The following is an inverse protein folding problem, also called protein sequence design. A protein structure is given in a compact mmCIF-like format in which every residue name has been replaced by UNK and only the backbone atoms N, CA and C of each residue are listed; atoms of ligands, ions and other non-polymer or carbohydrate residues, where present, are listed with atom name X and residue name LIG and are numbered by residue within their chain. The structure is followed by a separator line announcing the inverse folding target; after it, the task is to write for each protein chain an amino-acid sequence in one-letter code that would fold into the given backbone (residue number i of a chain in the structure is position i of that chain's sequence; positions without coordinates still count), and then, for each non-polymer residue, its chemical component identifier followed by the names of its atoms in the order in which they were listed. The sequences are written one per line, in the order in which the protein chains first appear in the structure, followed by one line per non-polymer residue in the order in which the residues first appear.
data_IF_143854948197
#
_entry.id   IF_143854948197
#
_cell.length_a   1.000
_cell.length_b   1.000
_cell.length_c   1.000
_cell.angle_alpha   90.00
_cell.angle_beta   90.00
_cell.angle_gamma   90.00
#
_symmetry.space_group_name_H-M   'P 1'
#
loop_
_entity.id
_entity.type
_entity.pdbx_description
1 polymer ?
#
# COMPACT_ATOMS: atom_id res chain seq x y z
N UNK A 1 3.64 -31.42 29.99
CA UNK A 1 3.55 -29.97 29.10
C UNK A 1 1.97 -29.49 28.65
N UNK A 2 1.72 -28.63 29.06
CA UNK A 2 0.46 -27.63 28.93
C UNK A 2 0.73 -26.95 27.49
N UNK A 3 -0.25 -26.46 27.12
CA UNK A 3 -0.52 -25.86 25.69
C UNK A 3 -1.55 -24.70 25.86
N UNK A 4 -1.36 -23.50 25.31
CA UNK A 4 -1.96 -22.31 25.65
C UNK A 4 -3.31 -22.73 24.22
N UNK A 5 -4.50 -23.28 24.16
CA UNK A 5 -5.37 -23.96 23.56
C UNK A 5 -6.61 -22.61 23.39
N UNK A 6 -7.12 -22.47 22.37
CA UNK A 6 -8.46 -21.76 22.26
C UNK A 6 -9.27 -22.27 21.99
N UNK A 7 -10.90 -22.79 22.94
CA UNK A 7 -12.01 -23.78 22.06
C UNK A 7 -13.16 -22.45 21.04
N UNK A 8 -12.67 -21.28 22.10
CA UNK A 8 -13.51 -20.00 21.26
C UNK A 8 -12.66 -19.67 19.42
N UNK A 9 -11.77 -20.27 19.19
CA UNK A 9 -11.20 -20.05 17.88
C UNK A 9 -11.82 -20.48 16.80
N UNK A 10 -11.99 -19.87 15.51
CA UNK A 10 -12.25 -20.58 13.94
C UNK A 10 -10.92 -21.50 13.87
N UNK A 11 -10.19 -21.73 14.32
CA UNK A 11 -8.64 -22.83 13.95
C UNK A 11 -9.08 -24.00 14.71
N UNK A 12 -9.22 -25.11 13.98
CA UNK A 12 -9.15 -26.45 14.69
C UNK A 12 -8.30 -26.72 15.56
N UNK A 13 -8.84 -27.61 16.76
CA UNK A 13 -7.75 -27.61 17.93
C UNK A 13 -6.26 -28.89 17.57
N UNK A 14 -6.27 -29.36 17.18
CA UNK A 14 -4.89 -30.39 16.28
C UNK A 14 -4.25 -29.14 15.71
N UNK A 15 -4.47 -28.15 14.89
CA UNK A 15 -3.88 -27.43 14.43
C UNK A 15 -3.40 -26.44 15.08
N UNK A 16 -3.92 -26.25 16.23
CA UNK A 16 -3.47 -25.41 17.49
C UNK A 16 -2.17 -26.23 18.18
N UNK A 17 -2.34 -27.13 18.22
CA UNK A 17 -1.67 -28.29 19.56
C UNK A 17 -0.35 -28.13 18.42
N UNK A 18 -0.28 -29.02 17.28
CA UNK A 18 0.69 -28.70 16.10
C UNK A 18 1.47 -27.83 15.97
N UNK A 19 0.64 -26.29 15.56
CA UNK A 19 1.24 -24.94 15.40
C UNK A 19 1.99 -24.48 17.21
N UNK A 20 1.46 -25.00 18.06
CA UNK A 20 1.99 -24.86 19.41
C UNK A 20 3.53 -25.43 19.41
N UNK A 21 3.92 -27.11 19.36
CA UNK A 21 4.55 -28.14 19.40
C UNK A 21 6.13 -27.45 18.33
N UNK A 22 5.39 -27.27 17.02
CA UNK A 22 5.91 -26.65 16.06
C UNK A 22 7.20 -25.58 16.57
N UNK A 23 6.06 -24.38 16.80
CA UNK A 23 6.90 -23.36 18.02
C UNK A 23 8.06 -23.42 18.79
N UNK A 24 7.87 -24.59 19.96
CA UNK A 24 8.73 -25.03 20.74
C UNK A 24 9.56 -25.76 20.28
N UNK A 25 9.52 -26.52 19.03
CA UNK A 25 10.66 -26.82 18.44
C UNK A 25 11.65 -26.11 17.89
N UNK A 26 11.21 -25.30 16.73
CA UNK A 26 11.76 -24.34 15.87
C UNK A 26 12.44 -23.67 16.59
N UNK A 27 11.82 -22.57 18.24
CA UNK A 27 12.87 -21.59 18.94
C UNK A 27 13.69 -22.75 19.99
N UNK A 28 13.92 -23.75 19.78
CA UNK A 28 14.90 -24.98 20.27
C UNK A 28 14.48 -25.64 22.02
N UNK A 29 13.45 -24.97 22.44
CA UNK A 29 12.85 -25.29 23.44
C UNK A 29 12.63 -26.99 23.78
N UNK A 30 12.27 -27.47 22.80
CA UNK A 30 12.50 -29.10 22.33
C UNK A 30 13.40 -29.72 21.69
N UNK A 31 14.36 -29.81 22.29
CA UNK A 31 15.98 -29.94 21.81
C UNK A 31 15.51 -31.13 20.62
N UNK A 32 16.54 -31.28 19.76
CA UNK A 32 16.95 -32.88 18.99
C UNK A 32 16.80 -34.22 20.03
N UNK A 33 16.18 -34.91 19.64
CA UNK A 33 16.07 -36.13 20.72
C UNK A 33 15.21 -36.47 21.63
N UNK A 34 14.41 -35.19 22.23
CA UNK A 34 14.03 -34.68 23.30
C UNK A 34 12.14 -35.40 23.02
N UNK A 35 11.61 -36.61 23.43
CA UNK A 35 10.67 -37.91 23.73
C UNK A 35 9.30 -36.64 23.76
N UNK A 36 8.87 -36.46 23.09
CA UNK A 36 7.29 -36.13 23.43
C UNK A 36 6.28 -36.58 24.58
N UNK A 37 5.69 -36.10 25.12
CA UNK A 37 4.68 -36.82 25.83
C UNK A 37 4.25 -37.75 24.76
N UNK A 38 3.43 -39.09 25.48
CA UNK A 38 2.33 -40.13 25.23
C UNK A 38 0.83 -39.32 24.36
N UNK A 39 0.42 -39.96 23.72
CA UNK A 39 -0.82 -39.35 23.20
C UNK A 39 -1.99 -38.87 24.18
N UNK A 40 -1.98 -40.12 24.90
CA UNK A 40 -3.18 -40.36 25.98
C UNK A 40 -2.65 -38.45 27.28
N UNK A 41 -1.24 -39.33 27.45
CA UNK A 41 -0.13 -37.82 28.66
C UNK A 41 -0.67 -36.75 27.97
N UNK A 42 -0.35 -36.09 26.67
CA UNK A 42 -0.85 -35.04 26.41
C UNK A 42 -2.55 -34.52 26.12
N UNK A 43 -3.41 -35.87 25.88
CA UNK A 43 -4.64 -35.52 25.40
C UNK A 43 -5.19 -35.06 27.29
N UNK A 44 -4.63 -35.67 28.06
CA UNK A 44 -5.00 -35.70 29.54
C UNK A 44 -4.90 -34.27 29.87
N UNK A 45 -3.60 -33.86 30.16
CA UNK A 45 -2.74 -32.78 30.35
C UNK A 45 -3.52 -31.40 30.29
N UNK A 46 -4.09 -31.67 29.03
CA UNK A 46 -4.10 -30.14 27.95
C UNK A 46 -5.93 -30.52 27.82
N UNK A 47 -6.81 -31.70 28.76
CA UNK A 47 -8.11 -31.82 28.06
C UNK A 47 -8.53 -32.29 27.02
N UNK A 48 -8.21 -32.56 26.07
CA UNK A 48 -8.15 -33.06 24.94
C UNK A 48 -8.59 -34.70 24.17
N UNK A 49 -9.21 -34.50 23.23
CA UNK A 49 -9.53 -36.37 22.85
C UNK A 49 -7.81 -36.57 22.29
N UNK A 50 -7.84 -37.73 22.79
CA UNK A 50 -6.17 -38.36 22.16
C UNK A 50 -6.02 -38.52 20.56
N UNK A 51 -7.41 -38.40 19.66
CA UNK A 51 -7.03 -38.30 18.24
C UNK A 51 -7.23 -36.78 18.38
N UNK A 52 -7.59 -35.87 18.77
CA UNK A 52 -6.75 -34.67 18.27
C UNK A 52 -5.23 -34.37 18.44
N UNK A 53 -4.57 -35.50 19.21
CA UNK A 53 -3.05 -35.09 19.43
C UNK A 53 -2.89 -36.23 18.41
N UNK A 54 -3.08 -37.48 18.30
CA UNK A 54 -2.94 -38.20 17.09
C UNK A 54 -2.46 -37.07 15.61
N UNK A 55 -3.94 -36.46 15.46
CA UNK A 55 -3.72 -35.48 13.90
C UNK A 55 -2.50 -34.59 14.37
N UNK A 56 -2.64 -34.15 15.48
CA UNK A 56 -1.31 -32.88 15.66
C UNK A 56 0.38 -33.57 15.24
N UNK A 57 0.14 -34.78 15.97
CA UNK A 57 1.41 -35.49 16.08
C UNK A 57 1.74 -36.20 14.55
N UNK A 58 0.83 -36.72 13.27
CA UNK A 58 1.23 -37.10 12.54
C UNK A 58 1.63 -35.85 11.46
N UNK A 59 0.64 -34.72 11.58
CA UNK A 59 0.59 -33.83 11.07
C UNK A 59 2.53 -32.88 11.27
N UNK A 60 3.09 -33.20 12.45
CA UNK A 60 4.23 -32.71 12.63
C UNK A 60 5.47 -34.18 12.10
N UNK A 61 5.03 -35.18 11.96
CA UNK A 61 5.93 -36.08 11.32
C UNK A 61 5.66 -36.52 9.91
N UNK A 62 5.06 -35.82 9.05
CA UNK A 62 4.58 -35.36 7.61
C UNK A 62 5.49 -34.37 7.35
N UNK A 63 6.40 -33.57 8.19
CA UNK A 63 7.01 -32.22 7.82
C UNK A 63 8.57 -32.31 8.71
N UNK A 64 8.30 -33.92 9.19
CA UNK A 64 9.27 -33.84 9.10
C UNK A 64 9.71 -33.91 10.63
N UNK A 65 9.48 -32.85 11.20
CA UNK A 65 10.14 -32.33 12.81
C UNK A 65 9.84 -33.19 13.87
N UNK A 66 9.23 -34.63 13.75
CA UNK A 66 9.15 -35.36 14.77
C UNK A 66 9.24 -37.12 13.56
N UNK A 67 9.98 -38.08 14.80
CA UNK A 67 10.31 -38.87 14.07
C UNK A 67 9.68 -40.02 15.18
N UNK A 68 9.00 -41.21 14.92
CA UNK A 68 8.82 -42.64 15.58
C UNK A 68 9.50 -43.46 15.85
N UNK A 69 9.56 -43.61 17.15
CA UNK A 69 10.57 -45.21 17.47
C UNK A 69 9.73 -46.31 18.27
N UNK A 70 9.62 -47.52 17.14
CA UNK A 70 8.43 -48.24 17.14
C UNK A 70 8.80 -48.48 18.48
N UNK A 71 7.67 -49.06 19.48
CA UNK A 71 7.82 -49.55 20.99
C UNK A 71 7.73 -48.17 22.09
N UNK A 72 8.59 -47.20 21.42
CA UNK A 72 9.16 -46.19 22.35
C UNK A 72 8.42 -44.40 21.99
N UNK A 73 8.22 -44.17 21.26
CA UNK A 73 7.61 -43.25 21.56
C UNK A 73 7.69 -42.27 20.25
N UNK A 74 7.23 -40.82 20.18
CA UNK A 74 7.39 -39.74 19.24
C UNK A 74 8.75 -39.02 20.16
N UNK A 75 9.48 -38.35 18.98
CA UNK A 75 10.70 -38.22 19.07
C UNK A 75 11.37 -36.04 18.53
N UNK A 76 11.92 -35.60 18.95
CA UNK A 76 11.58 -34.24 17.87
C UNK A 76 12.98 -34.57 17.04
N UNK A 77 12.72 -34.47 15.54
CA UNK A 77 14.05 -34.37 14.50
C UNK A 77 15.45 -33.62 14.34
N UNK A 78 16.43 -33.63 14.01
CA UNK A 78 17.57 -32.76 13.68
C UNK A 78 17.20 -31.52 13.36
N UNK A 79 17.29 -30.48 13.69
CA UNK A 79 17.20 -29.63 12.72
C UNK A 79 17.94 -29.11 11.71
N UNK A 80 19.10 -30.00 11.10
CA UNK A 80 19.50 -30.10 9.76
C UNK A 80 18.51 -30.73 9.16
N UNK A 81 17.25 -31.83 9.51
CA UNK A 81 16.33 -32.09 8.59
C UNK A 81 15.01 -31.40 8.52
N UNK A 82 15.05 -30.35 9.11
CA UNK A 82 14.12 -29.33 8.89
C UNK A 82 13.89 -29.03 7.78
N UNK A 83 13.44 -29.84 6.45
CA UNK A 83 13.24 -28.97 5.50
C UNK A 83 11.99 -27.73 5.57
N UNK A 84 12.72 -26.24 6.16
CA UNK A 84 11.79 -25.21 5.94
C UNK A 84 10.85 -25.14 4.97
N UNK A 85 10.06 -26.23 4.53
CA UNK A 85 8.82 -25.41 4.40
C UNK A 85 8.52 -24.16 5.06
N UNK A 86 9.36 -23.39 4.42
CA UNK A 86 8.29 -22.14 5.25
C UNK A 86 7.15 -22.14 4.13
N UNK A 87 6.18 -22.31 5.22
CA UNK A 87 4.83 -21.86 4.93
C UNK A 87 5.02 -20.04 4.20
N UNK A 88 5.66 -20.25 3.32
CA UNK A 88 5.75 -18.81 2.74
C UNK A 88 4.67 -17.93 2.63
N UNK A 89 3.48 -18.41 2.33
CA UNK A 89 2.07 -18.12 2.35
C UNK A 89 1.46 -17.46 3.47
N UNK A 90 1.87 -18.40 4.86
CA UNK A 90 1.32 -17.76 6.34
C UNK A 90 1.99 -16.51 6.71
N UNK A 91 3.20 -16.45 6.76
CA UNK A 91 4.26 -15.76 7.53
C UNK A 91 4.39 -14.48 6.31
N UNK A 92 4.27 -14.49 5.00
CA UNK A 92 4.34 -13.47 4.22
C UNK A 92 2.83 -12.53 4.16
N UNK A 93 2.13 -13.02 4.42
CA UNK A 93 1.14 -12.52 3.92
C UNK A 93 0.80 -11.71 5.61
N UNK A 94 1.11 -12.02 6.86
CA UNK A 94 1.33 -10.83 7.76
C UNK A 94 2.56 -9.79 7.66
N UNK A 95 3.22 -9.83 6.64
CA UNK A 95 4.34 -9.02 6.58
C UNK A 95 4.07 -8.10 4.83
N UNK A 96 3.41 -8.85 4.26
CA UNK A 96 3.35 -8.21 3.12
C UNK A 96 1.69 -7.39 3.20
N UNK A 97 1.16 -7.47 4.17
CA UNK A 97 0.65 -6.39 4.96
C UNK A 97 1.26 -5.29 5.45
N UNK A 98 2.45 -5.13 5.48
CA UNK A 98 3.30 -4.11 6.68
C UNK A 98 3.18 -2.82 6.14
N UNK A 99 1.73 -2.00 5.54
CA UNK A 99 1.82 -0.81 5.42
C UNK A 99 0.47 -0.67 6.68
N UNK A 100 -0.05 -1.62 7.22
CA UNK A 100 -1.01 -1.33 7.97
C UNK A 100 -1.58 -2.76 8.46
N UNK A 101 -0.63 -2.22 9.73
CA UNK A 101 -0.61 -3.07 11.39
C UNK A 101 -2.21 -3.53 12.03
N UNK A 102 -2.76 -4.67 11.12
CA UNK A 102 -4.14 -4.78 11.36
C UNK A 102 -4.14 -5.50 13.02
N UNK A 103 -3.76 -5.21 14.18
CA UNK A 103 -3.10 -5.67 15.56
C UNK A 103 -4.63 -5.42 15.77
N UNK A 104 -5.39 -6.64 16.57
CA UNK A 104 -6.48 -6.45 17.53
C UNK A 104 -6.28 -5.97 18.67
N UNK A 105 -7.11 -4.91 19.10
CA UNK A 105 -6.86 -4.11 20.26
C UNK A 105 -5.59 -3.72 20.73
N UNK A 106 -5.29 -2.76 19.81
CA UNK A 106 -4.02 -1.57 19.79
C UNK A 106 -4.64 -0.07 19.12
N UNK A 107 -4.33 1.08 19.06
CA UNK A 107 -4.41 1.94 18.70
C UNK A 107 -3.24 2.21 17.89
N UNK A 108 -3.54 2.46 16.80
CA UNK A 108 -3.14 2.50 15.09
C UNK A 108 -2.58 3.93 15.45
N UNK A 109 -1.27 4.44 15.40
CA UNK A 109 -0.99 5.58 14.82
C UNK A 109 0.43 5.66 13.55
N UNK A 110 0.39 4.67 12.99
CA UNK A 110 0.69 4.09 11.65
C UNK A 110 0.22 4.37 10.60
N UNK A 111 -0.92 3.50 10.62
CA UNK A 111 -1.84 3.91 9.39
C UNK A 111 -2.80 4.86 8.66
N UNK A 112 -2.83 5.52 8.07
CA UNK A 112 -3.62 6.55 7.46
C UNK A 112 -4.79 6.05 7.40
N UNK A 113 -4.96 5.03 7.29
CA UNK A 113 -6.41 4.41 6.91
C UNK A 113 -7.38 4.56 7.50
N UNK A 114 -8.84 4.85 6.63
CA UNK A 114 -9.98 5.26 7.59
C UNK A 114 -10.73 4.32 8.86
N UNK A 115 -10.97 4.20 10.09
CA UNK A 115 -11.43 3.12 9.99
C UNK A 115 -12.72 2.54 9.68
N UNK A 116 -13.15 1.38 9.81
CA UNK A 116 -13.97 0.26 9.46
C UNK A 116 -15.51 0.88 9.35
N UNK A 117 -15.92 1.38 10.81
CA UNK A 117 -17.26 2.53 11.12
C UNK A 117 -17.31 3.48 9.96
N UNK A 118 -16.81 4.40 9.07
CA UNK A 118 -16.61 5.01 9.01
C UNK A 118 -17.06 4.56 7.27
N UNK A 119 -17.04 3.33 7.06
CA UNK A 119 -17.37 3.56 5.69
C UNK A 119 -18.72 3.41 5.33
N UNK A 120 -19.56 4.27 4.47
CA UNK A 120 -21.11 4.22 4.18
C UNK A 120 -21.20 2.89 3.53
N UNK A 121 -21.60 1.57 4.40
CA UNK A 121 -21.89 0.33 3.87
C UNK A 121 -23.00 -0.18 3.00
N UNK A 122 -24.09 0.97 3.15
CA UNK A 122 -25.69 1.01 3.41
C UNK A 122 -25.97 2.00 1.52
N UNK A 123 -25.30 2.84 1.89
CA UNK A 123 -24.67 3.67 0.36
C UNK A 123 -24.54 3.39 -0.88
N UNK A 124 -22.99 3.00 -0.18
CA UNK A 124 -22.45 1.85 -1.06
C UNK A 124 -23.43 0.77 -2.02
N UNK A 125 -24.35 -0.24 -1.39
CA UNK A 125 -24.95 -0.76 -1.63
C UNK A 125 -26.04 -0.53 -2.55
N UNK A 126 -26.96 0.48 -2.15
CA UNK A 126 -27.66 1.09 -2.73
C UNK A 126 -27.11 1.75 -4.29
N UNK A 127 -25.96 2.34 -4.58
CA UNK A 127 -25.12 2.37 -5.23
C UNK A 127 -24.98 1.38 -6.51
N UNK A 128 -24.54 0.40 -6.04
CA UNK A 128 -24.51 -0.61 -7.07
C UNK A 128 -25.58 -1.46 -7.68
N UNK A 129 -26.68 -1.42 -6.66
CA UNK A 129 -27.91 -2.00 -6.83
C UNK A 129 -28.63 -1.24 -7.95
N UNK A 130 -28.49 0.38 -7.25
CA UNK A 130 -29.33 1.48 -8.75
C UNK A 130 -28.33 1.55 -9.79
N UNK A 131 -26.87 0.87 -10.23
CA UNK A 131 -26.32 1.03 -11.30
C UNK A 131 -26.46 -0.41 -12.37
N UNK A 132 -27.04 -1.48 -11.30
CA UNK A 132 -27.45 -2.89 -11.69
C UNK A 132 -28.93 -2.78 -12.13
N UNK A 133 -30.12 -2.40 -11.54
CA UNK A 133 -31.40 -1.82 -11.98
C UNK A 133 -30.92 -1.11 -13.29
N UNK A 134 -30.49 0.34 -13.24
CA UNK A 134 -30.33 1.32 -14.52
C UNK A 134 -29.62 0.38 -15.57
N UNK A 135 -28.14 0.15 -15.54
CA UNK A 135 -27.64 -0.50 -16.87
C UNK A 135 -27.44 -2.19 -17.07
N UNK A 136 -28.05 -2.82 -16.09
CA UNK A 136 -28.44 -4.26 -16.54
C UNK A 136 -27.04 -5.09 -16.33
N UNK A 137 -27.09 -6.03 -17.31
CA UNK A 137 -25.39 -6.25 -17.94
C UNK A 137 -24.72 -5.48 -18.46
N UNK A 138 -24.97 -4.29 -19.21
CA UNK A 138 -24.23 -3.38 -19.56
C UNK A 138 -23.52 -2.95 -18.21
N UNK A 139 -24.08 -3.11 -17.08
CA UNK A 139 -22.48 -2.86 -16.31
C UNK A 139 -21.61 -3.03 -16.19
N UNK A 140 -20.80 -4.57 -16.60
CA UNK A 140 -20.09 -5.11 -16.53
C UNK A 140 -19.49 -5.23 -18.51
N UNK A 141 -19.74 -4.40 -19.32
CA UNK A 141 -19.33 -4.28 -20.47
C UNK A 141 -17.72 -3.57 -20.39
N UNK A 142 -16.75 -4.10 -21.23
CA UNK A 142 -15.78 -3.05 -21.07
C UNK A 142 -16.16 -1.91 -21.61
N UNK A 143 -15.16 -0.66 -20.63
CA UNK A 143 -15.14 0.45 -20.97
C UNK A 143 -14.03 1.07 -21.64
N UNK A 144 -14.61 2.25 -21.87
CA UNK A 144 -13.36 3.18 -22.30
C UNK A 144 -11.60 2.68 -21.94
N UNK A 145 -10.39 2.67 -22.50
CA UNK A 145 -9.14 2.56 -21.77
C UNK A 145 -8.83 3.55 -20.83
N UNK A 146 -9.46 4.60 -20.74
CA UNK A 146 -9.20 5.71 -19.73
C UNK A 146 -10.18 5.59 -18.63
N UNK A 147 -11.10 4.75 -19.03
CA UNK A 147 -11.90 4.62 -17.87
C UNK A 147 -13.54 4.75 -18.18
N UNK A 148 -14.44 4.89 -17.54
CA UNK A 148 -15.95 5.11 -18.01
C UNK A 148 -16.30 6.56 -17.95
N UNK A 149 -16.66 7.19 -18.65
CA UNK A 149 -16.65 8.56 -19.63
C UNK A 149 -17.13 9.41 -18.29
N UNK A 150 -18.47 8.75 -17.50
CA UNK A 150 -19.41 9.68 -16.87
C UNK A 150 -18.77 9.57 -15.65
N UNK A 151 -17.74 8.87 -15.26
CA UNK A 151 -17.03 9.10 -14.06
C UNK A 151 -15.87 10.33 -14.19
N UNK A 152 -15.45 9.97 -15.53
CA UNK A 152 -14.06 11.17 -15.95
C UNK A 152 -14.86 12.46 -16.18
N UNK A 153 -16.09 12.89 -16.24
CA UNK A 153 -17.03 14.06 -16.07
C UNK A 153 -17.37 14.56 -14.84
N UNK A 154 -17.54 13.84 -14.19
CA UNK A 154 -17.82 13.96 -12.51
C UNK A 154 -16.44 14.42 -12.22
N UNK A 155 -15.58 13.89 -12.13
CA UNK A 155 -14.06 14.29 -11.90
C UNK A 155 -13.61 15.78 -12.59
N UNK A 156 -14.09 15.89 -13.57
CA UNK A 156 -13.52 16.92 -14.44
C UNK A 156 -14.35 18.07 -13.81
N UNK A 157 -15.84 17.63 -13.55
CA UNK A 157 -16.29 18.73 -12.47
C UNK A 157 -15.98 19.11 -11.55
N UNK A 158 -15.76 18.53 -10.85
CA UNK A 158 -15.09 18.28 -9.89
C UNK A 158 -13.38 19.52 -9.49
N UNK A 159 -12.88 18.88 -10.27
CA UNK A 159 -11.67 19.28 -10.64
C UNK A 159 -11.89 20.89 -11.09
N UNK A 160 -12.90 21.39 -11.93
CA UNK A 160 -13.22 23.02 -11.86
C UNK A 160 -13.56 23.72 -11.23
N UNK A 161 -14.34 23.11 -9.96
CA UNK A 161 -14.60 23.36 -8.80
C UNK A 161 -13.30 23.79 -7.97
N UNK A 162 -11.94 23.19 -8.05
CA UNK A 162 -11.25 23.35 -7.93
C UNK A 162 -10.18 24.16 -8.26
N UNK A 163 -10.92 25.36 -9.76
CA UNK A 163 -10.01 25.96 -10.55
C UNK A 163 -8.79 25.72 -11.47
N UNK A 164 -9.26 24.03 -11.50
CA UNK A 164 -8.05 23.31 -12.63
C UNK A 164 -8.76 22.92 -13.79
N UNK A 165 -8.20 23.46 -14.77
CA UNK A 165 -8.91 23.39 -16.12
C UNK A 165 -8.93 22.32 -16.65
N UNK A 166 -9.48 20.99 -16.59
CA UNK A 166 -8.77 19.45 -16.96
C UNK A 166 -10.32 19.33 -17.92
N UNK A 167 -10.29 18.86 -18.84
CA UNK A 167 -11.08 17.92 -19.62
C UNK A 167 -11.14 16.75 -19.52
N UNK A 168 -12.59 16.07 -19.49
CA UNK A 168 -12.82 14.84 -19.18
C UNK A 168 -12.00 13.51 -20.30
N UNK A 169 -11.33 14.36 -21.14
CA UNK A 169 -10.68 14.08 -22.30
C UNK A 169 -9.06 13.72 -21.78
N UNK A 170 -8.55 14.43 -20.69
CA UNK A 170 -7.08 14.45 -20.11
C UNK A 170 -7.34 14.03 -18.69
N UNK A 171 -8.44 12.65 -18.89
CA UNK A 171 -8.23 12.50 -17.40
C UNK A 171 -8.26 10.99 -17.42
N UNK A 172 -7.39 10.15 -17.21
CA UNK A 172 -7.31 8.38 -16.80
C UNK A 172 -7.56 8.33 -15.06
N UNK A 173 -8.89 7.04 -15.38
CA UNK A 173 -8.79 6.54 -14.53
C UNK A 173 -7.91 5.43 -13.74
N UNK A 174 -7.40 5.51 -12.79
CA UNK A 174 -6.24 4.71 -12.11
C UNK A 174 -6.86 3.61 -10.96
N UNK A 175 -5.96 2.69 -11.06
CA UNK A 175 -6.01 2.01 -9.33
C UNK A 175 -5.19 2.37 -8.18
N UNK A 176 -5.59 3.45 -8.17
CA UNK A 176 -4.99 4.61 -6.87
C UNK A 176 -3.69 5.65 -7.66
N UNK A 177 -2.91 6.32 -6.75
CA UNK A 177 -1.76 6.70 -6.86
C UNK A 177 -0.59 6.42 -7.27
N UNK A 178 -0.63 4.89 -6.73
CA UNK A 178 0.74 4.56 -6.84
C UNK A 178 0.65 3.44 -8.18
N UNK A 179 -0.89 3.09 -8.58
CA UNK A 179 -0.39 3.02 -10.48
C UNK A 179 0.00 4.08 -11.15
N UNK A 180 -0.31 5.77 -10.97
CA UNK A 180 -0.16 6.84 -11.71
C UNK A 180 1.13 6.62 -11.82
N UNK A 181 1.67 6.91 -10.73
CA UNK A 181 3.34 7.21 -10.50
C UNK A 181 3.96 5.95 -11.35
N UNK A 182 3.51 5.00 -11.28
CA UNK A 182 4.29 3.90 -12.07
C UNK A 182 3.49 3.79 -13.59
N UNK A 183 2.94 4.15 -13.39
CA UNK A 183 2.59 4.58 -15.57
C UNK A 183 3.46 5.85 -15.49
N UNK A 184 3.17 7.19 -15.09
CA UNK A 184 4.49 7.89 -15.28
C UNK A 184 6.15 7.71 -15.34
N UNK A 185 6.20 7.23 -14.29
CA UNK A 185 7.64 6.39 -14.76
C UNK A 185 7.89 5.24 -15.70
N UNK A 186 6.81 5.04 -16.46
CA UNK A 186 7.13 4.15 -17.96
C UNK A 186 7.29 4.88 -18.91
N UNK A 187 6.57 5.91 -18.79
CA UNK A 187 6.10 6.94 -19.89
C UNK A 187 7.38 8.14 -19.93
N UNK A 188 7.79 8.56 -19.02
CA UNK A 188 8.77 9.83 -19.11
C UNK A 188 10.12 9.12 -18.36
N UNK A 189 10.78 8.02 -18.04
CA UNK A 189 11.96 7.41 -17.88
C UNK A 189 12.59 6.70 -18.51
N UNK A 190 13.48 7.09 -18.76
CA UNK A 190 14.26 5.71 -19.87
C UNK A 190 15.96 5.62 -18.48
N UNK A 191 16.24 4.85 -18.77
CA UNK A 191 17.96 4.16 -18.25
C UNK A 191 18.77 5.40 -18.28
N UNK A 192 18.72 5.72 -16.83
CA UNK A 192 20.09 7.21 -16.67
C UNK A 192 19.26 8.29 -16.47
N UNK A 193 18.28 8.57 -16.81
CA UNK A 193 17.41 9.84 -17.55
C UNK A 193 17.59 10.30 -15.79
N UNK A 194 17.65 12.04 -15.68
CA UNK A 194 17.47 12.58 -14.48
C UNK A 194 16.28 12.70 -14.01
N UNK A 195 15.69 12.65 -12.77
CA UNK A 195 14.37 12.62 -12.31
C UNK A 195 14.27 14.16 -10.52
N UNK A 196 13.98 14.78 -10.71
CA UNK A 196 13.91 15.37 -9.39
C UNK A 196 12.99 14.98 -8.23
N UNK A 197 13.45 14.87 -6.98
CA UNK A 197 12.39 14.70 -6.19
C UNK A 197 12.74 15.64 -4.66
N UNK A 198 11.70 15.50 -3.76
CA UNK A 198 11.85 16.44 -2.33
C UNK A 198 12.24 15.13 -1.76
N UNK A 199 13.08 15.53 -0.22
CA UNK A 199 13.89 14.88 0.63
C UNK A 199 13.26 15.43 1.99
N UNK A 200 13.20 14.48 3.26
CA UNK A 200 11.95 13.12 2.37
C UNK A 200 10.87 12.96 1.52
N UNK A 201 10.72 11.97 1.03
CA UNK A 201 9.47 12.28 -0.13
C UNK A 201 9.01 10.64 0.43
N UNK A 202 7.71 10.16 -0.64
CA UNK A 202 6.89 8.90 -0.38
C UNK A 202 7.70 7.81 -1.26
N UNK A 203 8.27 6.71 -0.55
CA UNK A 203 8.92 5.52 -0.38
C UNK A 203 8.28 4.66 -1.64
N UNK A 204 6.93 5.12 -1.90
CA UNK A 204 6.46 4.18 -3.37
C UNK A 204 6.79 4.67 -4.58
N UNK A 205 7.21 6.26 -4.56
CA UNK A 205 7.63 6.80 -6.18
C UNK A 205 8.85 6.19 -6.02
N UNK A 206 10.04 6.48 -5.12
CA UNK A 206 11.35 6.39 -5.11
C UNK A 206 11.55 4.61 -5.42
N UNK A 207 11.19 3.93 -5.17
CA UNK A 207 10.58 2.57 -5.44
C UNK A 207 10.70 2.42 -7.18
N UNK A 208 9.06 3.38 -7.93
CA UNK A 208 8.77 2.64 -9.30
C UNK A 208 9.92 3.44 -10.07
N UNK A 209 10.24 4.90 -9.90
CA UNK A 209 11.79 5.31 -10.48
C UNK A 209 13.19 4.93 -10.31
N UNK A 210 13.36 3.69 -9.43
CA UNK A 210 14.67 2.96 -9.18
C UNK A 210 14.79 2.04 -9.65
N UNK A 211 13.57 1.16 -9.84
CA UNK A 211 13.08 0.50 -10.87
C UNK A 211 13.04 0.36 -12.68
N UNK A 212 13.08 1.84 -12.68
CA UNK A 212 13.36 2.58 -14.32
C UNK A 212 14.53 2.82 -14.30
N UNK A 213 15.43 2.68 -13.26
CA UNK A 213 16.89 3.17 -12.82
C UNK A 213 17.14 4.55 -13.50
N UNK A 214 16.06 5.42 -13.08
CA UNK A 214 16.24 6.83 -13.04
C UNK A 214 17.58 7.20 -11.98
N UNK A 215 18.07 8.24 -12.81
CA UNK A 215 18.99 9.52 -11.29
C UNK A 215 18.24 10.11 -11.26
N UNK A 216 18.21 9.48 -9.72
CA UNK A 216 17.09 10.56 -8.62
C UNK A 216 18.05 11.53 -7.81
N UNK A 217 17.66 13.01 -8.23
CA UNK A 217 18.16 13.76 -7.12
C UNK A 217 17.11 14.42 -6.31
N UNK A 218 17.51 14.40 -4.99
CA UNK A 218 17.32 14.89 -3.97
C UNK A 218 17.15 16.26 -3.46
N UNK A 219 16.17 17.01 -3.13
CA UNK A 219 16.51 18.38 -2.79
C UNK A 219 15.83 18.46 -1.51
N UNK A 220 16.55 18.99 -0.82
CA UNK A 220 15.68 19.76 0.97
C UNK A 220 14.47 20.57 0.79
N UNK A 221 13.68 19.71 1.93
CA UNK A 221 12.42 20.73 2.29
C UNK A 221 13.19 22.06 2.92
N UNK A 222 11.96 23.42 2.66
CA UNK A 222 12.40 23.85 3.39
C UNK A 222 10.95 24.35 4.34
N UNK A 223 10.79 25.42 4.83
CA UNK A 223 9.84 26.13 5.53
C UNK A 223 8.73 26.30 4.15
N UNK A 224 9.25 26.36 3.36
CA UNK A 224 8.35 27.15 2.37
C UNK A 224 8.07 25.79 0.77
N UNK A 225 8.31 24.51 1.43
CA UNK A 225 8.29 23.62 0.49
C UNK A 225 10.05 23.27 0.01
N UNK A 226 9.78 22.28 -1.11
CA UNK A 226 11.27 22.04 -1.60
C UNK A 226 12.21 23.14 -2.20
N UNK A 227 13.26 23.08 -1.66
CA UNK A 227 14.41 24.30 -1.87
C UNK A 227 14.37 24.58 -2.98
N UNK A 228 13.69 25.50 -4.00
CA UNK A 228 14.28 26.12 -5.11
C UNK A 228 14.94 26.92 -5.47
N UNK A 229 15.87 27.29 -4.61
CA UNK A 229 17.42 27.89 -5.03
C UNK A 229 18.18 26.66 -5.53
N UNK A 230 18.23 25.35 -4.55
CA UNK A 230 19.07 24.04 -4.35
C UNK A 230 18.95 23.53 -6.14
N UNK A 231 17.17 23.35 -6.17
CA UNK A 231 16.71 23.46 -7.62
C UNK A 231 17.04 23.66 -8.42
N UNK A 232 17.10 24.99 -8.63
CA UNK A 232 17.40 26.13 -10.04
C UNK A 232 19.21 25.75 -10.53
N UNK A 233 19.69 25.89 -8.83
CA UNK A 233 21.55 25.54 -9.28
C UNK A 233 21.93 24.44 -10.26
N UNK A 234 20.75 23.29 -9.91
CA UNK A 234 21.43 22.04 -10.41
C UNK A 234 20.63 22.21 -12.06
N UNK A 235 19.43 22.79 -12.27
CA UNK A 235 19.04 22.60 -13.15
C UNK A 235 19.74 23.89 -14.41
N UNK A 236 20.65 24.60 -14.08
CA UNK A 236 21.34 25.37 -14.62
C UNK A 236 22.63 24.39 -15.02
N UNK A 237 22.60 23.38 -14.80
CA UNK A 237 23.60 22.30 -15.29
C UNK A 237 23.50 21.57 -15.99
N UNK A 238 22.08 20.77 -15.08
CA UNK A 238 21.67 19.49 -16.25
C UNK A 238 20.03 19.72 -16.41
N UNK A 239 19.95 18.88 -17.24
CA UNK A 239 18.12 18.64 -17.12
C UNK A 239 17.51 17.74 -16.22
N UNK A 240 16.35 17.76 -16.17
CA UNK A 240 15.18 16.53 -15.45
C UNK A 240 13.94 16.06 -16.41
N UNK A 241 13.43 15.19 -16.51
CA UNK A 241 12.20 14.86 -17.22
C UNK A 241 11.28 15.28 -16.15
N UNK A 242 11.02 15.17 -14.86
CA UNK A 242 9.86 15.94 -14.31
C UNK A 242 10.60 15.99 -12.96
N UNK A 243 9.89 17.14 -12.07
CA UNK A 243 9.83 17.12 -10.75
C UNK A 243 9.09 16.29 -9.96
N UNK A 244 9.32 15.34 -9.22
CA UNK A 244 7.62 14.57 -8.33
C UNK A 244 7.44 15.41 -6.85
N UNK A 245 6.56 15.83 -6.52
CA UNK A 245 6.55 16.49 -5.13
C UNK A 245 4.95 16.76 -4.57
N UNK A 246 4.89 16.93 -3.70
CA UNK A 246 3.24 17.04 -2.56
C UNK A 246 3.16 18.36 -2.24
N UNK A 247 3.02 19.15 -2.75
CA UNK A 247 2.74 21.10 -2.38
C UNK A 247 1.76 20.80 -1.48
N UNK A 248 1.07 20.02 -0.87
CA UNK A 248 -0.31 20.14 -0.33
C UNK A 248 -0.47 19.26 0.64
N UNK A 249 0.27 19.29 1.67
CA UNK A 249 0.46 18.20 2.75
C UNK A 249 1.77 17.26 2.36
N UNK A 250 2.74 17.42 2.45
CA UNK A 250 3.89 17.11 2.09
C UNK A 250 3.88 15.50 2.96
N UNK A 251 4.44 14.36 2.04
CA UNK A 251 4.40 13.36 2.64
C UNK A 251 5.96 13.12 2.74
N UNK A 252 6.37 13.14 4.18
CA UNK A 252 5.63 13.07 5.67
C UNK A 252 5.74 13.98 6.43
N UNK A 253 6.13 15.33 5.83
CA UNK A 253 6.22 16.34 6.68
C UNK A 253 4.67 17.10 7.18
N UNK A 254 4.19 16.93 6.41
CA UNK A 254 2.96 17.79 6.56
C UNK A 254 2.92 19.02 6.04
N UNK A 255 4.26 19.65 4.98
CA UNK A 255 4.25 20.51 5.39
C UNK A 255 3.35 21.22 4.03
N UNK A 256 2.68 22.43 3.56
CA UNK A 256 2.50 23.20 2.82
C UNK A 256 2.78 24.11 1.77
N UNK A 257 3.27 24.00 0.77
CA UNK A 257 4.29 25.03 0.07
C UNK A 257 3.40 25.97 -0.32
N UNK A 258 4.12 27.46 0.12
CA UNK A 258 3.19 28.71 -0.05
C UNK A 258 2.99 29.06 -1.91
N UNK A 259 1.94 30.05 -1.84
CA UNK A 259 1.88 30.54 -2.82
C UNK A 259 2.59 30.32 -4.19
N UNK A 260 3.75 31.94 -3.36
CA UNK A 260 4.68 32.35 -4.12
C UNK A 260 5.96 31.30 -4.67
N UNK A 261 6.41 30.12 -3.73
CA UNK A 261 6.62 29.16 -4.04
C UNK A 261 6.51 27.74 -4.63
N UNK A 262 4.99 28.22 -4.86
CA UNK A 262 4.32 27.25 -6.22
C UNK A 262 4.22 28.26 -7.38
N UNK A 263 4.36 29.25 -7.25
CA UNK A 263 4.16 30.33 -8.71
C UNK A 263 5.90 30.19 -9.30
N UNK A 264 6.74 30.26 -8.03
CA UNK A 264 8.36 29.85 -9.13
C UNK A 264 8.40 28.46 -9.45
N UNK A 265 8.42 27.55 -8.77
CA UNK A 265 8.29 26.48 -9.45
C UNK A 265 7.71 25.93 -10.62
N UNK A 266 6.50 27.05 -10.86
CA UNK A 266 5.81 27.03 -12.19
C UNK A 266 6.65 27.48 -13.66
N UNK A 267 7.23 28.29 -13.22
CA UNK A 267 7.49 29.83 -13.76
C UNK A 267 8.98 29.08 -14.67
N UNK A 268 9.82 27.86 -13.04
CA UNK A 268 11.35 27.54 -13.24
C UNK A 268 10.64 26.29 -14.01
N UNK A 269 9.15 25.14 -14.61
CA UNK A 269 9.18 24.52 -15.43
C UNK A 269 8.84 24.90 -16.71
N UNK A 270 8.26 25.39 -17.23
CA UNK A 270 8.73 26.56 -17.93
C UNK A 270 10.23 26.80 -18.83
N UNK A 271 10.60 27.35 -17.75
CA UNK A 271 11.73 28.07 -18.29
C UNK A 271 12.86 27.11 -18.59
N UNK A 272 13.11 25.72 -17.78
CA UNK A 272 14.34 25.13 -17.31
C UNK A 272 13.29 23.70 -18.28
N UNK A 273 12.42 23.51 -18.83
CA UNK A 273 11.35 22.74 -19.50
C UNK A 273 10.94 21.22 -19.12
N UNK A 274 10.92 21.25 -17.71
CA UNK A 274 10.45 19.96 -17.18
C UNK A 274 8.90 19.55 -16.64
N UNK A 275 8.17 18.32 -16.77
CA UNK A 275 7.11 18.56 -16.08
C UNK A 275 6.87 17.98 -14.32
N UNK A 276 6.14 18.92 -13.72
CA UNK A 276 6.08 18.71 -12.01
C UNK A 276 4.90 17.51 -12.33
N UNK A 277 4.87 16.35 -11.68
CA UNK A 277 4.09 15.31 -11.13
C UNK A 277 3.98 15.80 -10.01
N UNK A 278 2.05 16.79 -9.66
CA UNK A 278 1.78 16.63 -8.12
C UNK A 278 1.22 15.74 -7.44
N UNK A 279 1.54 15.24 -6.39
CA UNK A 279 0.85 13.89 -5.80
C UNK A 279 -0.15 14.56 -4.75
N UNK A 280 -1.37 14.63 -4.62
CA UNK A 280 -2.18 14.91 -3.99
C UNK A 280 -3.13 13.55 -3.30
N UNK A 281 -3.02 13.52 -2.26
CA UNK A 281 -3.42 12.23 -1.59
C UNK A 281 -4.73 12.86 -0.29
N UNK A 282 -4.29 13.94 -0.09
CA UNK A 282 -5.05 14.38 1.20
C UNK A 282 -5.96 15.82 1.07
N UNK A 283 -5.85 16.52 0.09
CA UNK A 283 -6.27 18.07 0.22
C UNK A 283 -7.14 17.82 0.39
N UNK A 284 -8.53 17.34 0.19
CA UNK A 284 -9.65 17.05 1.00
C UNK A 284 -10.13 17.10 2.52
N UNK A 285 -8.88 16.69 2.74
CA UNK A 285 -9.06 16.50 4.76
C UNK A 285 -8.34 17.47 5.36
N UNK A 286 -8.18 18.61 4.67
CA UNK A 286 -7.75 20.15 5.24
C UNK A 286 -8.89 20.38 6.15
N UNK A 287 -8.68 20.58 7.38
CA UNK A 287 -9.24 21.10 8.69
C UNK A 287 -8.83 22.76 9.12
N UNK A 288 -8.02 23.53 8.16
CA UNK A 288 -7.95 24.79 8.32
C UNK A 288 -8.99 25.20 7.22
N UNK A 289 -9.25 25.96 7.58
CA UNK A 289 -10.29 27.27 6.86
C UNK A 289 -9.71 27.89 5.96
N UNK A 290 -8.59 27.34 5.16
CA UNK A 290 -7.86 28.16 3.97
C UNK A 290 -8.11 26.93 2.95
N UNK A 291 -8.28 27.42 1.91
CA UNK A 291 -8.06 26.26 0.35
C UNK A 291 -6.72 26.24 0.22
N UNK A 292 -6.39 24.73 -0.06
CA UNK A 292 -5.04 24.62 -0.68
C UNK A 292 -4.83 25.03 -1.76
N UNK A 293 -3.92 25.87 -2.88
CA UNK A 293 -4.15 25.78 -3.81
C UNK A 293 -2.86 25.14 -4.25
N UNK A 294 -3.58 24.45 -5.59
CA UNK A 294 -2.80 23.25 -6.41
C UNK A 294 -1.84 23.87 -7.66
N UNK A 295 -0.64 23.40 -8.15
CA UNK A 295 0.21 23.57 -9.28
C UNK A 295 -0.66 23.05 -10.29
N UNK A 296 -1.21 22.60 -10.03
CA UNK A 296 -2.23 22.37 -11.43
C UNK A 296 -3.30 23.33 -11.91
N UNK A 297 -3.83 23.94 -10.85
CA UNK A 297 -4.75 25.09 -10.78
C UNK A 297 -4.08 26.68 -11.52
N UNK A 298 -2.85 26.37 -11.05
CA UNK A 298 -2.12 27.68 -11.40
C UNK A 298 -1.15 27.15 -12.80
N UNK A 299 -1.17 26.15 -13.42
CA UNK A 299 -0.78 25.85 -14.53
C UNK A 299 -1.35 26.12 -15.64
N UNK A 300 -0.63 27.01 -16.81
CA UNK A 300 -0.81 28.01 -18.03
C UNK A 300 -0.32 26.80 -18.62
N UNK A 301 0.59 26.53 -18.76
CA UNK A 301 2.00 25.65 -19.87
C UNK A 301 1.68 24.19 -19.81
N UNK A 302 0.61 23.67 -19.54
CA UNK A 302 0.22 22.08 -19.60
C UNK A 302 1.78 21.37 -18.98
N UNK A 303 2.50 22.18 -17.82
CA UNK A 303 3.36 21.30 -17.16
C UNK A 303 3.21 20.70 -15.87
N UNK A 304 1.81 20.29 -15.52
CA UNK A 304 1.94 19.96 -14.22
C UNK A 304 1.01 18.49 -14.73
N UNK A 305 1.24 17.87 -14.15
CA UNK A 305 0.37 16.29 -14.19
C UNK A 305 -0.04 15.94 -13.16
N UNK A 306 -1.34 16.03 -12.86
CA UNK A 306 -2.01 15.74 -11.49
C UNK A 306 -2.31 14.70 -11.23
N UNK A 307 -1.82 13.76 -10.11
CA UNK A 307 -2.43 12.62 -9.42
C UNK A 307 -3.36 12.74 -8.28
N UNK A 308 -4.56 12.63 -8.39
CA UNK A 308 -5.68 12.38 -7.30
C UNK A 308 -5.43 10.91 -6.88
N UNK A 309 -5.61 10.73 -5.38
CA UNK A 309 -5.99 9.83 -4.48
C UNK A 309 -7.87 9.84 -3.82
N UNK A 310 -8.11 9.23 -4.14
CA UNK A 310 -9.82 9.53 -3.55
C UNK A 310 -9.59 7.82 -2.22
N UNK A 311 -8.69 7.18 -1.79
CA UNK A 311 -8.35 6.77 -1.18
C UNK A 311 -8.31 6.97 0.12
N UNK A 312 -8.15 7.83 0.64
CA UNK A 312 -8.60 8.53 1.87
C UNK A 312 -10.05 8.84 2.43
N UNK A 313 -10.37 9.61 1.36
CA UNK A 313 -11.54 10.10 1.27
C UNK A 313 -13.43 9.42 1.09
N UNK A 314 -12.66 7.75 0.53
CA UNK A 314 -13.73 7.13 0.04
C UNK A 314 -13.47 5.50 1.00
N UNK A 315 -13.38 5.06 0.12
CA UNK A 315 -12.79 3.53 0.24
C UNK A 315 -11.45 3.24 0.04
N UNK A 316 -10.21 3.03 0.61
CA UNK A 316 -8.96 2.24 -0.04
C UNK A 316 -9.35 1.12 -0.85
N UNK A 317 -10.36 0.36 0.03
CA UNK A 317 -10.43 -1.02 -0.79
C UNK A 317 -11.08 -1.37 -2.32
N UNK A 318 -11.67 0.12 -3.08
CA UNK A 318 -12.25 0.72 -4.41
C UNK A 318 -10.99 0.85 -5.22
N UNK A 319 -9.46 1.20 -4.56
CA UNK A 319 -8.52 1.72 -5.38
C UNK A 319 -9.09 2.67 -6.08
N UNK A 320 -9.48 3.40 -6.13
CA UNK A 320 -9.38 4.32 -7.14
C UNK A 320 -8.65 5.79 -6.87
N UNK A 321 -8.26 6.18 -8.38
CA UNK A 321 -6.98 7.30 -8.39
C UNK A 321 -7.97 7.93 -9.79
N UNK A 322 -7.14 8.98 -9.81
CA UNK A 322 -7.04 9.49 -11.42
C UNK A 322 -5.52 10.31 -11.94
N UNK A 323 -5.64 10.52 -12.76
CA UNK A 323 -4.86 11.38 -13.06
C UNK A 323 -5.03 12.39 -14.42
N UNK A 324 -4.88 13.84 -14.34
CA UNK A 324 -5.14 14.61 -15.08
C UNK A 324 -3.69 15.25 -15.78
N UNK A 325 -3.99 14.94 -17.09
CA UNK A 325 -2.28 15.52 -17.86
C UNK A 325 -2.46 16.16 -19.51
N UNK A 326 -2.48 17.24 -19.89
CA UNK A 326 -2.47 17.66 -20.81
C UNK A 326 -2.33 16.87 -21.69
N UNK A 327 -2.78 16.54 -23.19
CA UNK A 327 -2.28 15.49 -24.00
C UNK A 327 -0.66 16.06 -24.28
N UNK A 328 0.18 15.56 -24.80
CA UNK A 328 1.59 15.46 -24.85
C UNK A 328 1.86 15.51 -26.20
#
# INVERSE_FOLDING_TARGET
MNLNLSRKSKTPLYLQVYRSLKQKILKNDLKENTRLPAVRTLADENSLNPSTVVKAYEKLKEEKLIYKKVGSGSYVSSAKNIKIHEDYDDYVNDKIDSTQMNVKNNINFASATPSHDLFPIEDFKNAINHVLDRDGGKAFDYQNTQGYISLRKHISDFLITKNMNSSYKDIQIVSGAQQAIDIISKIFINEGDNIAIETPSYSGALASFKERKAKIHSFNITKNGIDLDELENFLQKDKINFLYCMPNFQNPTGMIMDLESKKRLIDMSVNYDFFIVEDDCISELNYFNEDVVSLKSLDKNNKVIYIKSYSKIFMPGLRLGSVSYTHL
#
